data_IF_994146078686
#
_entry.id   IF_994146078686
#
_cell.length_a   1.000
_cell.length_b   1.000
_cell.length_c   1.000
_cell.angle_alpha   90.00
_cell.angle_beta   90.00
_cell.angle_gamma   90.00
#
_symmetry.space_group_name_H-M   'P 1'
#
loop_
_entity.id
_entity.type
_entity.pdbx_description
1 polymer ?
#
# COMPACT_ATOMS: atom_id res chain seq x y z
N UNK A 1 -53.78 -66.55 -12.12
CA UNK A 1 -52.91 -65.76 -13.45
C UNK A 1 -52.41 -64.78 -13.25
N UNK A 2 -51.09 -65.08 -13.15
CA UNK A 2 -49.72 -63.45 -13.56
C UNK A 2 -50.11 -62.22 -12.75
N UNK A 3 -49.23 -61.45 -11.69
CA UNK A 3 -48.94 -60.35 -11.11
C UNK A 3 -48.62 -59.10 -12.55
N UNK A 4 -49.17 -58.26 -12.33
CA UNK A 4 -48.11 -56.98 -12.62
C UNK A 4 -47.91 -55.45 -11.58
N UNK A 5 -47.33 -55.92 -10.92
CA UNK A 5 -47.05 -54.42 -10.20
C UNK A 5 -46.80 -53.57 -11.15
N UNK A 6 -47.28 -52.43 -10.98
CA UNK A 6 -46.62 -51.05 -11.53
C UNK A 6 -45.79 -50.07 -10.36
N UNK A 7 -44.83 -50.08 -10.51
CA UNK A 7 -43.82 -49.48 -9.69
C UNK A 7 -43.83 -47.81 -10.99
N UNK A 8 -43.96 -46.85 -11.01
CA UNK A 8 -43.16 -45.74 -11.58
C UNK A 8 -43.51 -44.17 -10.10
N UNK A 9 -42.54 -44.12 -9.88
CA UNK A 9 -41.80 -43.16 -9.53
C UNK A 9 -41.80 -41.75 -9.47
N UNK A 10 -41.14 -41.80 -8.48
CA UNK A 10 -41.66 -40.02 -7.89
C UNK A 10 -40.92 -39.11 -8.98
N UNK A 11 -41.74 -38.52 -9.82
CA UNK A 11 -40.94 -37.14 -10.23
C UNK A 11 -40.59 -36.18 -9.39
N UNK A 12 -39.60 -36.23 -9.27
CA UNK A 12 -38.70 -35.06 -8.40
C UNK A 12 -38.97 -34.23 -9.22
N UNK A 13 -39.91 -33.21 -8.92
CA UNK A 13 -40.05 -31.77 -9.54
C UNK A 13 -38.46 -31.57 -8.83
N UNK A 14 -37.40 -31.58 -9.94
CA UNK A 14 -36.10 -30.83 -9.88
C UNK A 14 -36.40 -29.57 -10.26
N UNK A 15 -36.37 -28.75 -8.97
CA UNK A 15 -36.71 -27.47 -8.84
C UNK A 15 -35.05 -27.00 -9.73
N UNK A 16 -35.40 -26.53 -10.42
CA UNK A 16 -34.68 -25.52 -11.08
C UNK A 16 -33.77 -24.13 -10.45
N UNK A 17 -33.77 -24.55 -9.38
CA UNK A 17 -32.92 -23.76 -8.32
C UNK A 17 -31.54 -22.56 -9.42
N UNK A 18 -32.00 -21.51 -10.37
CA UNK A 18 -30.97 -21.33 -10.66
C UNK A 18 -30.04 -20.53 -10.14
N UNK A 19 -29.30 -20.98 -9.23
CA UNK A 19 -28.42 -20.46 -8.47
C UNK A 19 -27.79 -19.25 -8.91
N UNK A 20 -27.71 -17.94 -8.29
CA UNK A 20 -27.21 -17.19 -8.87
C UNK A 20 -25.59 -16.83 -8.63
N UNK A 21 -24.82 -15.94 -9.02
CA UNK A 21 -23.53 -15.53 -8.67
C UNK A 21 -23.76 -14.80 -7.59
N UNK A 22 -23.20 -15.14 -6.50
CA UNK A 22 -23.18 -13.79 -5.56
C UNK A 22 -21.46 -13.57 -4.85
N UNK A 23 -21.56 -12.59 -4.41
CA UNK A 23 -19.60 -11.82 -3.99
C UNK A 23 -20.48 -12.35 -2.47
N UNK A 24 -19.31 -11.80 -1.72
CA UNK A 24 -18.67 -12.16 -0.30
C UNK A 24 -19.63 -10.93 0.19
N UNK A 25 -20.09 -11.18 1.64
CA UNK A 25 -20.17 -10.14 1.98
C UNK A 25 -19.50 -9.47 3.29
N UNK A 26 -19.11 -8.09 2.93
CA UNK A 26 -18.24 -7.11 3.07
C UNK A 26 -18.78 -6.65 4.66
N UNK A 27 -17.71 -6.96 5.71
CA UNK A 27 -18.24 -5.83 6.65
C UNK A 27 -18.00 -4.02 5.93
N UNK A 28 -19.21 -2.79 5.74
CA UNK A 28 -19.18 -2.03 5.36
C UNK A 28 -18.41 -0.87 6.35
N UNK A 29 -17.81 0.28 5.94
CA UNK A 29 -16.93 1.58 6.47
C UNK A 29 -16.19 0.84 7.43
N UNK A 30 -14.86 -0.10 6.82
CA UNK A 30 -14.09 -0.29 7.84
C UNK A 30 -13.07 0.46 7.53
N UNK A 31 -11.95 0.85 8.42
CA UNK A 31 -10.74 1.34 8.70
C UNK A 31 -9.95 0.51 7.94
N UNK A 32 -8.95 0.53 7.15
CA UNK A 32 -7.83 0.00 6.56
C UNK A 32 -6.64 0.74 6.24
N UNK A 33 -5.68 -0.25 6.37
CA UNK A 33 -4.05 0.20 5.55
C UNK A 33 -4.10 0.82 4.14
N UNK A 34 -3.03 1.89 3.60
CA UNK A 34 -3.17 2.33 2.16
C UNK A 34 -2.87 1.15 1.26
N UNK A 35 -2.13 -0.05 1.87
CA UNK A 35 -1.45 -0.84 0.74
C UNK A 35 -2.67 -2.02 1.06
N UNK A 36 -4.31 -1.93 1.40
CA UNK A 36 -5.45 -3.18 1.76
C UNK A 36 -5.54 -3.56 0.27
N UNK A 37 -5.27 -4.91 0.22
CA UNK A 37 -5.75 -5.61 -0.67
C UNK A 37 -7.04 -6.34 -0.07
N UNK A 38 -7.69 -6.09 -1.27
CA UNK A 38 -9.57 -6.60 -1.24
C UNK A 38 -9.23 -8.07 -1.89
N UNK A 39 -10.09 -9.40 -1.35
CA UNK A 39 -10.27 -10.60 -1.79
C UNK A 39 -12.12 -10.94 -2.03
N UNK A 40 -12.40 -11.05 -3.26
CA UNK A 40 -14.09 -11.05 -3.69
C UNK A 40 -13.65 -12.52 -3.34
N UNK A 41 -14.42 -13.23 -2.82
CA UNK A 41 -14.80 -14.94 -2.72
C UNK A 41 -16.48 -14.67 -3.26
N UNK A 42 -16.54 -15.47 -4.10
CA UNK A 42 -18.15 -15.97 -5.07
C UNK A 42 -18.54 -17.51 -5.01
N UNK A 43 -19.71 -17.40 -5.11
CA UNK A 43 -20.91 -18.87 -4.63
C UNK A 43 -20.33 -19.70 -5.73
N UNK A 44 -19.74 -19.17 -7.40
CA UNK A 44 -19.39 -20.28 -8.68
C UNK A 44 -18.11 -19.25 -9.01
N UNK A 45 -17.23 -20.30 -9.87
CA UNK A 45 -16.14 -19.72 -10.71
C UNK A 45 -16.48 -18.93 -11.44
N UNK A 46 -15.55 -17.75 -11.46
CA UNK A 46 -15.51 -16.74 -11.86
C UNK A 46 -14.91 -16.25 -13.35
N UNK A 47 -15.28 -15.29 -14.21
CA UNK A 47 -14.21 -15.17 -15.25
C UNK A 47 -13.77 -13.86 -15.25
N UNK A 48 -12.57 -14.32 -15.60
CA UNK A 48 -11.91 -12.68 -15.48
C UNK A 48 -11.12 -12.52 -16.72
N UNK A 49 -12.35 -11.96 -17.19
CA UNK A 49 -12.34 -10.96 -19.22
C UNK A 49 -13.03 -9.39 -19.29
N UNK A 50 -12.93 -8.87 -19.65
CA UNK A 50 -13.05 -7.70 -19.37
C UNK A 50 -14.02 -7.13 -19.01
N UNK A 51 -15.23 -7.62 -19.34
CA UNK A 51 -16.63 -7.42 -18.83
C UNK A 51 -16.35 -7.70 -17.12
N UNK A 52 -15.89 -8.53 -16.51
CA UNK A 52 -15.77 -8.85 -15.33
C UNK A 52 -15.13 -7.35 -15.05
N UNK A 53 -13.93 -7.57 -14.94
CA UNK A 53 -13.13 -6.12 -15.13
C UNK A 53 -13.62 -4.60 -15.03
N UNK A 54 -14.33 -4.59 -15.87
CA UNK A 54 -15.39 -3.27 -15.93
C UNK A 54 -16.38 -3.30 -15.04
N UNK A 55 -16.62 -4.77 -14.76
CA UNK A 55 -17.57 -4.60 -13.36
C UNK A 55 -16.98 -4.38 -11.83
N UNK A 56 -15.62 -4.51 -11.72
CA UNK A 56 -15.36 -4.43 -10.97
C UNK A 56 -14.44 -3.17 -10.27
N UNK A 57 -14.50 -1.80 -9.67
CA UNK A 57 -14.12 -0.19 -10.01
C UNK A 57 -13.88 -0.14 -8.03
N UNK A 58 -12.90 0.56 -7.97
CA UNK A 58 -12.78 1.30 -6.49
C UNK A 58 -12.70 2.75 -7.30
N UNK A 59 -13.77 3.49 -6.40
CA UNK A 59 -13.65 5.05 -6.90
C UNK A 59 -13.45 5.78 -5.54
N UNK A 60 -13.08 6.97 -5.32
CA UNK A 60 -12.70 7.77 -4.32
C UNK A 60 -14.24 8.79 -3.87
N UNK A 61 -14.63 8.98 -3.26
CA UNK A 61 -15.42 9.94 -2.87
C UNK A 61 -16.24 11.01 -3.90
N UNK A 62 -15.57 11.49 -5.10
CA UNK A 62 -16.28 12.40 -5.57
C UNK A 62 -16.10 11.27 -6.94
N UNK A 63 -16.03 10.03 -7.34
CA UNK A 63 -16.54 9.50 -7.95
C UNK A 63 -15.26 9.28 -9.33
N UNK A 64 -14.07 9.88 -8.85
CA UNK A 64 -13.04 9.44 -9.20
C UNK A 64 -12.40 8.01 -9.28
N UNK A 65 -12.43 7.01 -10.25
CA UNK A 65 -11.79 5.79 -10.42
C UNK A 65 -10.15 5.77 -10.51
N UNK A 66 -9.76 5.05 -9.15
CA UNK A 66 -8.57 4.91 -9.06
C UNK A 66 -8.11 3.46 -9.85
N UNK A 67 -7.00 3.88 -10.16
CA UNK A 67 -5.96 2.59 -10.84
C UNK A 67 -5.99 1.09 -9.97
N UNK A 68 -6.19 0.14 -10.07
CA UNK A 68 -6.22 -0.99 -9.13
C UNK A 68 -6.13 -2.06 -10.98
N UNK A 69 -5.66 -3.05 -10.23
CA UNK A 69 -5.36 -4.57 -10.90
C UNK A 69 -6.08 -5.74 -10.04
N UNK A 70 -6.89 -6.28 -11.09
CA UNK A 70 -7.79 -7.29 -10.62
C UNK A 70 -7.23 -8.59 -11.56
N UNK A 71 -6.97 -9.73 -9.90
CA UNK A 71 -6.11 -10.78 -10.46
C UNK A 71 -7.10 -12.03 -9.90
N UNK A 72 -6.93 -13.12 -10.52
CA UNK A 72 -7.59 -14.71 -9.80
C UNK A 72 -6.54 -14.99 -8.21
N UNK A 73 -7.50 -15.29 -7.45
CA UNK A 73 -7.09 -15.70 -6.34
C UNK A 73 -6.46 -16.83 -6.20
N UNK A 74 -6.68 -17.55 -4.68
CA UNK A 74 -6.01 -18.44 -4.49
C UNK A 74 -6.70 -19.38 -5.29
N UNK A 75 -7.89 -19.39 -5.53
CA UNK A 75 -8.55 -20.47 -6.46
C UNK A 75 -9.69 -19.81 -7.28
N UNK A 76 -10.44 -20.66 -8.17
CA UNK A 76 -11.28 -19.75 -9.61
C UNK A 76 -12.49 -19.19 -8.90
N UNK A 77 -12.75 -19.21 -7.68
CA UNK A 77 -13.76 -18.71 -7.22
C UNK A 77 -13.48 -16.92 -6.34
N UNK A 78 -12.18 -16.95 -6.35
CA UNK A 78 -11.54 -15.48 -5.43
C UNK A 78 -10.89 -14.54 -6.45
N UNK A 79 -11.60 -13.24 -6.55
CA UNK A 79 -10.81 -12.53 -7.24
C UNK A 79 -10.00 -11.83 -6.53
N UNK A 80 -8.85 -11.04 -6.48
CA UNK A 80 -7.87 -9.86 -5.62
C UNK A 80 -8.09 -8.71 -6.11
N UNK A 81 -8.37 -7.93 -5.56
CA UNK A 81 -8.35 -6.30 -6.18
C UNK A 81 -7.10 -5.51 -5.44
N UNK A 82 -5.79 -5.51 -5.82
CA UNK A 82 -5.01 -4.56 -5.78
C UNK A 82 -5.17 -3.41 -5.09
N UNK A 83 -4.65 -2.50 -4.52
CA UNK A 83 -4.43 -1.01 -4.12
C UNK A 83 -3.76 -0.62 -5.26
N UNK A 84 -3.66 0.86 -5.32
CA UNK A 84 -3.33 1.05 -6.65
C UNK A 84 -1.66 1.59 -6.76
N UNK A 85 -0.98 1.41 -7.32
CA UNK A 85 0.57 1.43 -7.44
C UNK A 85 1.44 2.05 -6.41
N UNK A 86 0.98 3.04 -6.17
CA UNK A 86 1.14 4.48 -4.84
C UNK A 86 0.55 3.85 -3.48
N UNK A 87 -0.36 3.15 -3.52
CA UNK A 87 -1.21 2.94 -2.82
C UNK A 87 -2.68 3.79 -2.42
N UNK A 88 -3.84 3.72 -1.77
CA UNK A 88 -4.88 4.36 -1.68
C UNK A 88 -4.41 5.59 -0.41
N UNK A 89 -4.94 7.29 -0.81
CA UNK A 89 -4.61 8.12 0.02
C UNK A 89 -4.71 8.03 1.34
N UNK A 90 -3.92 8.31 2.74
CA UNK A 90 -4.46 8.61 3.65
C UNK A 90 -5.33 9.67 4.32
N UNK A 91 -6.67 8.87 5.09
CA UNK A 91 -7.63 9.52 5.30
C UNK A 91 -8.78 10.05 4.60
N UNK A 92 -8.25 9.49 3.23
CA UNK A 92 -9.58 9.34 2.75
C UNK A 92 -10.13 8.25 2.55
N UNK A 93 -11.41 8.03 1.74
CA UNK A 93 -12.59 7.36 1.76
C UNK A 93 -12.76 7.10 0.20
N UNK A 94 -12.99 5.34 0.09
CA UNK A 94 -13.11 4.66 -1.47
C UNK A 94 -14.27 4.17 -1.50
N UNK A 95 -14.93 3.77 -2.43
CA UNK A 95 -15.89 2.21 -2.33
C UNK A 95 -15.29 1.70 -3.42
N UNK A 96 -15.35 0.30 -3.09
CA UNK A 96 -14.97 -0.65 -4.08
C UNK A 96 -16.27 -1.01 -4.35
N UNK A 97 -16.76 -1.35 -5.63
CA UNK A 97 -18.00 -1.42 -6.23
C UNK A 97 -17.44 -2.94 -6.83
N UNK A 98 -18.78 -3.94 -6.80
CA UNK A 98 -18.79 -5.24 -7.34
C UNK A 98 -20.07 -5.02 -8.13
N UNK A 99 -20.31 -4.63 -9.42
CA UNK A 99 -21.46 -4.62 -10.75
C UNK A 99 -22.28 -5.87 -10.78
N UNK A 100 -23.13 -5.58 -11.35
CA UNK A 100 -23.91 -6.95 -12.16
C UNK A 100 -23.51 -7.40 -13.70
N UNK A 101 -22.19 -6.53 -14.03
CA UNK A 101 -21.17 -7.46 -15.50
C UNK A 101 -20.16 -8.21 -15.00
N UNK A 102 -20.30 -8.01 -13.76
CA UNK A 102 -19.45 -9.48 -13.40
C UNK A 102 -20.26 -10.93 -13.43
N UNK A 103 -19.83 -11.95 -13.75
CA UNK A 103 -20.24 -13.52 -14.04
C UNK A 103 -19.65 -14.32 -13.94
N UNK A 104 -20.17 -15.93 -14.02
CA UNK A 104 -19.51 -16.85 -14.05
C UNK A 104 -18.78 -16.99 -14.98
N UNK A 105 -17.82 -18.35 -15.11
CA UNK A 105 -17.65 -19.09 -16.87
C UNK A 105 -18.99 -19.09 -17.89
N UNK A 106 -19.76 -19.92 -16.75
CA UNK A 106 -20.99 -20.04 -17.43
C UNK A 106 -22.10 -19.20 -17.66
N UNK A 107 -21.62 -17.92 -17.45
CA UNK A 107 -22.33 -17.02 -18.21
C UNK A 107 -22.93 -16.05 -17.37
N UNK A 108 -23.42 -16.75 -15.68
CA UNK A 108 -24.17 -16.35 -14.90
C UNK A 108 -24.08 -15.04 -14.29
N UNK A 109 -24.61 -14.38 -14.18
CA UNK A 109 -24.46 -12.63 -14.00
C UNK A 109 -24.41 -12.56 -12.43
N UNK A 110 -23.60 -11.79 -11.52
CA UNK A 110 -24.75 -11.33 -10.30
C UNK A 110 -25.82 -10.61 -9.84
N UNK A 111 -26.46 -11.20 -9.39
CA UNK A 111 -27.51 -10.70 -9.52
C UNK A 111 -28.01 -9.30 -8.91
N UNK A 112 -27.06 -8.70 -7.75
CA UNK A 112 -27.29 -7.69 -7.40
C UNK A 112 -25.56 -6.84 -7.24
N UNK A 113 -25.71 -5.42 -7.37
CA UNK A 113 -24.43 -5.04 -7.01
C UNK A 113 -24.00 -4.93 -5.45
N UNK A 114 -23.04 -4.98 -5.33
CA UNK A 114 -22.05 -4.94 -4.10
C UNK A 114 -21.18 -3.73 -3.88
N UNK A 115 -21.63 -3.06 -2.74
CA UNK A 115 -20.60 -1.98 -2.41
C UNK A 115 -20.63 -2.25 -1.17
N UNK A 116 -18.88 -1.56 -1.04
CA UNK A 116 -18.08 -1.57 0.00
C UNK A 116 -17.26 -0.05 -0.01
N UNK A 117 -17.77 0.44 0.89
CA UNK A 117 -17.00 1.53 1.57
C UNK A 117 -16.07 1.69 2.59
N UNK A 118 -14.80 2.25 2.50
CA UNK A 118 -13.85 1.42 3.29
C UNK A 118 -13.18 3.24 3.62
N UNK A 119 -12.76 3.23 4.48
CA UNK A 119 -11.69 4.22 4.81
C UNK A 119 -9.95 3.86 4.90
N UNK A 120 -9.02 4.80 4.65
CA UNK A 120 -7.85 4.44 4.70
C UNK A 120 -7.11 5.64 6.61
N UNK A 121 -7.15 4.43 7.27
CA UNK A 121 -6.31 4.99 8.27
C UNK A 121 -5.79 6.51 7.91
N UNK A 122 -6.08 7.28 9.19
CA UNK A 122 -5.67 8.61 9.07
C UNK A 122 -3.85 8.80 8.97
N UNK A 123 -3.58 9.45 8.84
CA UNK A 123 -1.75 9.26 9.10
C UNK A 123 -1.65 10.66 10.43
N UNK A 124 -2.42 9.13 11.51
CA UNK A 124 -2.20 10.40 13.23
C UNK A 124 -1.94 8.96 14.01
N UNK A 125 -1.37 9.56 14.96
CA UNK A 125 -0.82 8.82 16.13
C UNK A 125 -1.27 8.82 16.95
N UNK A 126 -2.49 7.72 17.15
CA UNK A 126 -2.77 7.03 18.66
C UNK A 126 -2.42 6.01 19.67
N UNK A 127 -1.38 6.14 20.39
CA UNK A 127 -0.67 4.65 20.60
C UNK A 127 -1.87 3.79 21.47
N UNK A 128 -1.88 2.62 21.04
CA UNK A 128 -2.13 1.55 21.29
C UNK A 128 -1.88 0.24 20.57
N UNK A 129 -0.71 -0.56 20.63
CA UNK A 129 -0.26 -1.67 20.38
C UNK A 129 0.09 -2.43 19.22
N UNK A 130 0.55 -1.42 17.76
CA UNK A 130 1.03 -1.87 16.90
C UNK A 130 2.09 -1.32 15.99
N UNK A 131 3.31 -1.13 15.92
CA UNK A 131 4.55 -0.29 15.15
C UNK A 131 4.00 1.02 15.06
N UNK A 132 4.05 2.02 15.67
CA UNK A 132 3.70 3.46 15.17
C UNK A 132 5.05 4.00 14.85
N UNK A 133 4.88 3.75 13.24
CA UNK A 133 6.30 3.99 12.36
C UNK A 133 6.43 5.25 11.83
N UNK A 134 7.95 6.11 12.35
CA UNK A 134 7.82 7.35 11.77
C UNK A 134 8.16 7.84 10.46
N UNK A 135 7.21 8.41 9.67
CA UNK A 135 6.98 8.87 8.35
C UNK A 135 7.61 10.67 7.60
N UNK A 136 7.67 10.08 6.30
CA UNK A 136 7.58 11.51 5.42
C UNK A 136 6.64 12.77 5.97
N UNK A 137 5.42 12.57 6.37
CA UNK A 137 4.25 13.70 6.75
C UNK A 137 4.59 14.27 8.63
N UNK A 138 5.58 12.78 9.18
CA UNK A 138 5.60 13.25 10.18
C UNK A 138 7.16 14.26 10.46
N UNK A 139 7.71 13.73 9.46
CA UNK A 139 9.49 14.30 9.33
C UNK A 139 8.84 15.66 9.15
N UNK A 140 8.32 16.22 7.96
CA UNK A 140 7.43 17.25 7.41
C UNK A 140 7.27 18.49 8.08
N UNK A 141 6.29 17.65 9.27
CA UNK A 141 5.27 18.48 10.55
C UNK A 141 6.84 18.97 11.34
N UNK A 142 6.98 18.16 11.54
CA UNK A 142 8.74 18.38 12.40
C UNK A 142 9.46 19.02 11.89
N UNK A 143 10.18 19.43 11.02
CA UNK A 143 10.80 20.52 10.17
C UNK A 143 9.89 21.62 10.30
N UNK A 144 8.69 22.20 10.07
CA UNK A 144 7.68 23.35 9.86
C UNK A 144 7.45 23.82 11.31
N UNK A 145 7.32 22.89 12.57
CA UNK A 145 7.90 23.02 13.68
C UNK A 145 8.93 23.87 14.45
N UNK A 146 9.65 23.29 13.50
CA UNK A 146 11.42 24.31 13.64
C UNK A 146 11.77 25.35 13.10
N UNK A 147 10.09 26.27 12.32
CA UNK A 147 10.30 27.02 11.07
C UNK A 147 10.93 26.79 10.15
N UNK A 148 11.37 25.78 9.67
CA UNK A 148 11.78 25.64 8.07
C UNK A 148 10.80 26.04 6.73
N UNK A 149 10.92 26.43 6.18
CA UNK A 149 10.37 26.79 4.88
C UNK A 149 11.26 25.74 4.13
N UNK A 150 10.22 24.77 3.30
CA UNK A 150 10.64 23.90 2.04
C UNK A 150 10.02 23.45 1.34
N UNK A 151 10.68 23.03 0.01
CA UNK A 151 10.07 22.08 -1.13
C UNK A 151 10.62 20.71 -1.11
N UNK A 152 9.21 20.07 -1.39
CA UNK A 152 9.72 18.46 -1.71
C UNK A 152 9.86 18.22 -3.39
N UNK A 153 10.75 17.20 -3.59
CA UNK A 153 10.84 16.86 -4.72
C UNK A 153 11.02 15.47 -5.01
N UNK A 154 10.68 14.82 -6.22
CA UNK A 154 10.58 13.54 -6.64
C UNK A 154 12.19 13.83 -6.91
N UNK A 155 13.00 12.51 -6.54
CA UNK A 155 14.66 12.48 -6.94
C UNK A 155 14.78 10.74 -7.44
N UNK A 156 15.19 10.42 -8.49
CA UNK A 156 15.81 9.68 -9.03
C UNK A 156 16.44 8.92 -7.82
N UNK A 157 16.66 7.12 -7.98
CA UNK A 157 16.74 6.18 -7.20
C UNK A 157 18.41 6.65 -7.19
N UNK A 158 19.12 6.63 -5.69
CA UNK A 158 20.17 6.81 -5.46
C UNK A 158 21.02 5.27 -5.28
N UNK A 159 22.13 5.17 -4.39
CA UNK A 159 22.89 4.60 -3.99
C UNK A 159 21.95 3.14 -2.94
N UNK A 160 20.69 3.83 -2.26
CA UNK A 160 19.60 2.95 -1.53
C UNK A 160 18.68 2.95 -2.30
N UNK A 161 18.37 1.50 -2.22
CA UNK A 161 17.50 1.06 -3.73
C UNK A 161 15.84 1.11 -2.87
N UNK A 162 15.80 2.13 -2.69
CA UNK A 162 14.58 2.64 -2.64
C UNK A 162 13.79 4.06 -2.71
N UNK A 163 12.83 4.94 -2.43
CA UNK A 163 12.03 6.05 -3.38
C UNK A 163 13.07 6.96 -2.69
N UNK A 164 13.77 7.86 -3.31
CA UNK A 164 14.01 8.74 -2.94
C UNK A 164 13.18 10.63 -3.36
N UNK A 165 13.13 11.28 -2.09
CA UNK A 165 12.74 12.64 -2.64
C UNK A 165 13.90 13.63 -1.80
N UNK A 166 13.79 14.94 -1.89
CA UNK A 166 14.45 15.95 -1.81
C UNK A 166 13.72 17.49 -1.03
N UNK A 167 14.39 17.31 0.38
CA UNK A 167 14.00 18.81 0.98
C UNK A 167 14.74 19.78 0.58
N UNK A 168 14.34 20.60 0.09
CA UNK A 168 15.20 21.62 -0.02
C UNK A 168 14.78 23.22 0.60
N UNK A 169 16.02 23.07 1.28
CA UNK A 169 15.77 24.09 2.17
C UNK A 169 16.40 25.62 1.87
N UNK A 170 16.06 26.46 1.16
CA UNK A 170 16.86 27.12 0.67
C UNK A 170 18.31 26.84 -0.49
N UNK A 171 19.66 27.05 -0.25
CA UNK A 171 20.59 26.43 -0.75
C UNK A 171 20.59 24.76 -0.17
N UNK A 172 20.52 24.39 1.27
CA UNK A 172 20.43 23.19 1.86
C UNK A 172 19.73 21.88 0.88
N UNK A 173 19.90 21.09 0.82
CA UNK A 173 19.25 19.58 0.60
C UNK A 173 19.37 18.56 1.75
N UNK A 174 18.18 17.95 2.14
CA UNK A 174 18.18 16.95 2.76
C UNK A 174 17.56 15.98 1.53
N UNK A 175 18.36 14.51 1.66
CA UNK A 175 17.78 13.54 0.96
C UNK A 175 16.96 12.72 2.01
N UNK A 176 16.10 11.94 1.63
CA UNK A 176 14.80 11.68 2.02
C UNK A 176 14.66 10.07 1.32
N UNK A 177 14.93 9.03 2.17
CA UNK A 177 14.60 7.56 1.62
C UNK A 177 13.28 6.82 2.71
N UNK A 178 12.23 6.68 1.78
CA UNK A 178 11.15 6.14 2.33
C UNK A 178 10.97 4.69 1.93
N UNK A 179 11.16 3.75 3.17
CA UNK A 179 10.82 2.85 3.12
C UNK A 179 9.61 1.80 3.10
N UNK A 180 9.15 0.89 3.14
CA UNK A 180 7.50 0.44 3.06
C UNK A 180 7.70 -0.09 4.60
N UNK A 181 8.68 -0.87 5.31
CA UNK A 181 8.58 -0.98 6.61
C UNK A 181 9.87 -0.33 7.23
N UNK A 182 10.18 -0.28 8.67
CA UNK A 182 10.84 -0.33 9.63
C UNK A 182 12.14 -1.26 9.59
N UNK A 183 11.72 -2.88 9.22
CA UNK A 183 12.32 -3.55 9.21
C UNK A 183 13.54 -2.93 7.53
N UNK A 184 13.10 -2.99 6.51
CA UNK A 184 13.99 -2.37 5.37
C UNK A 184 14.76 -1.46 5.95
N UNK A 185 13.99 -0.11 6.46
CA UNK A 185 14.98 0.78 6.97
C UNK A 185 16.37 0.48 7.76
N UNK A 186 16.12 -0.55 8.50
CA UNK A 186 17.04 -0.73 9.38
C UNK A 186 18.26 -1.50 8.68
N UNK A 187 17.40 -2.73 7.79
CA UNK A 187 18.00 -3.37 7.38
C UNK A 187 19.51 -2.87 6.32
N UNK A 188 19.30 -1.07 5.73
CA UNK A 188 19.49 -0.68 4.87
C UNK A 188 20.53 0.23 5.64
N UNK A 189 20.02 0.63 6.60
CA UNK A 189 21.41 1.40 7.98
C UNK A 189 22.04 0.82 8.03
N UNK A 190 21.87 -0.80 7.97
CA UNK A 190 23.39 -1.30 8.63
C UNK A 190 24.62 -1.70 7.61
N UNK A 191 23.95 -1.59 6.24
CA UNK A 191 24.80 -1.53 4.91
C UNK A 191 25.48 -0.54 4.80
N UNK A 192 25.12 0.24 5.26
CA UNK A 192 26.16 1.78 5.24
C UNK A 192 27.12 2.13 6.08
N UNK A 193 28.22 2.02 5.58
CA UNK A 193 29.66 2.38 6.25
C UNK A 193 29.45 3.13 7.74
N UNK A 194 30.30 3.16 8.83
CA UNK A 194 30.02 4.14 9.84
C UNK A 194 30.36 5.72 9.32
N UNK A 195 31.42 5.72 8.73
CA UNK A 195 31.81 6.78 7.90
C UNK A 195 30.29 7.46 7.15
N UNK A 196 29.58 6.97 6.93
CA UNK A 196 28.84 7.38 5.30
C UNK A 196 29.10 7.58 4.21
N UNK A 197 30.42 7.17 3.95
CA UNK A 197 31.23 6.81 2.38
C UNK A 197 30.99 5.77 1.95
N UNK A 198 30.12 4.76 2.29
CA UNK A 198 29.88 3.62 1.51
C UNK A 198 28.61 3.13 2.00
N UNK A 199 28.60 1.98 1.23
CA UNK A 199 27.39 1.30 1.12
C UNK A 199 27.17 -0.14 0.51
N UNK A 200 26.95 -1.28 1.36
CA UNK A 200 27.44 -2.86 0.20
C UNK A 200 26.03 -3.27 0.93
N UNK A 201 25.82 -2.95 -0.36
CA UNK A 201 24.20 -3.98 -1.19
C UNK A 201 24.48 -4.97 -1.14
N UNK A 202 23.32 -6.24 -1.26
CA UNK A 202 23.80 -7.32 -1.36
C UNK A 202 24.14 -7.54 -3.00
N UNK A 203 24.18 -6.58 -4.16
CA UNK A 203 23.91 -6.55 -5.34
C UNK A 203 25.41 -5.74 -5.85
N UNK A 204 25.72 -4.75 -5.22
CA UNK A 204 26.75 -3.55 -5.21
C UNK A 204 27.23 -2.87 -4.04
N UNK A 205 28.21 -2.68 -4.10
CA UNK A 205 29.04 -2.00 -3.03
C UNK A 205 29.12 -0.29 -3.76
N UNK A 206 29.13 0.74 -3.39
CA UNK A 206 29.37 1.94 -3.44
C UNK A 206 30.22 2.55 -2.60
N UNK A 207 31.28 3.57 -3.00
CA UNK A 207 32.17 4.21 -2.27
C UNK A 207 31.75 5.67 -2.48
N UNK A 208 31.44 6.54 -2.01
CA UNK A 208 31.09 7.61 -2.05
C UNK A 208 31.99 8.38 -1.87
N UNK A 209 32.09 9.83 -2.42
CA UNK A 209 32.96 11.09 -2.30
C UNK A 209 32.07 12.56 -2.23
N UNK A 210 31.69 12.66 -0.97
CA UNK A 210 30.94 14.01 -0.93
C UNK A 210 31.83 15.13 -1.02
N UNK A 211 30.56 16.27 -1.66
CA UNK A 211 31.24 17.59 -1.58
C UNK A 211 31.40 18.24 -0.18
N UNK A 212 31.07 17.71 0.94
CA UNK A 212 31.22 18.32 2.47
C UNK A 212 30.67 17.08 3.34
N UNK A 213 30.39 17.52 4.77
CA UNK A 213 30.35 16.22 5.48
C UNK A 213 28.75 15.58 5.79
N UNK A 214 29.21 14.53 5.55
CA UNK A 214 27.41 13.48 5.46
C UNK A 214 27.36 13.15 6.63
N UNK A 215 26.05 13.10 7.19
CA UNK A 215 25.29 12.80 8.14
C UNK A 215 24.13 12.18 7.81
N UNK A 216 23.68 10.65 8.48
CA UNK A 216 22.61 9.57 8.08
C UNK A 216 21.62 9.81 9.37
N UNK A 217 21.10 10.43 9.71
CA UNK A 217 19.87 10.00 10.80
C UNK A 217 18.21 8.51 10.15
N UNK A 218 17.94 7.97 11.06
CA UNK A 218 16.82 7.07 10.61
C UNK A 218 15.96 7.26 12.21
N UNK A 219 15.11 6.32 11.60
CA UNK A 219 13.22 6.93 12.38
C UNK A 219 12.34 6.05 11.88
N UNK A 220 12.00 4.88 12.38
CA UNK A 220 10.87 4.30 11.71
C UNK A 220 10.74 3.79 10.18
N UNK A 221 10.55 4.49 9.49
CA UNK A 221 10.59 3.96 8.11
C UNK A 221 11.08 4.79 6.91
N UNK A 222 12.06 5.92 7.73
CA UNK A 222 12.86 7.06 6.62
C UNK A 222 14.11 7.00 7.52
N UNK A 223 14.89 6.77 6.25
CA UNK A 223 16.85 7.15 6.83
C UNK A 223 16.71 8.93 5.84
N UNK A 224 17.40 9.84 6.79
CA UNK A 224 17.47 10.75 5.82
C UNK A 224 18.78 10.81 6.23
N UNK A 225 19.58 12.22 4.58
CA UNK A 225 20.97 12.35 4.59
C UNK A 225 20.91 13.75 4.62
N UNK A 226 21.66 14.61 5.08
CA UNK A 226 22.61 15.67 5.16
C UNK A 226 23.68 15.64 4.83
N UNK A 227 24.21 16.89 3.78
CA UNK A 227 25.08 16.90 3.44
C UNK A 227 26.02 18.33 3.53
N UNK A 228 26.45 18.28 4.45
CA UNK A 228 26.73 20.07 4.64
C UNK A 228 27.12 19.96 6.03
N UNK A 229 27.35 21.36 6.46
CA UNK A 229 27.54 22.22 7.39
C UNK A 229 26.77 23.09 8.19
N UNK A 230 25.93 23.04 8.40
CA UNK A 230 24.76 23.88 8.81
C UNK A 230 24.56 23.60 9.91
N UNK A 231 25.17 23.29 11.25
CA UNK A 231 24.73 23.32 12.70
C UNK A 231 23.41 23.32 13.25
N UNK A 232 22.35 24.38 12.64
CA UNK A 232 20.87 24.37 12.68
C UNK A 232 20.52 23.40 12.57
N UNK A 233 20.52 22.69 11.47
CA UNK A 233 20.43 21.61 10.52
C UNK A 233 20.58 20.44 11.29
N UNK A 234 21.34 20.71 11.30
CA UNK A 234 22.39 19.08 12.28
C UNK A 234 21.82 18.91 13.42
N UNK A 235 21.65 19.71 13.97
CA UNK A 235 21.12 19.78 15.91
C UNK A 235 19.56 19.43 15.62
N UNK A 236 19.06 20.08 14.77
CA UNK A 236 17.15 19.74 14.92
C UNK A 236 17.16 18.42 14.15
N UNK A 237 17.61 18.01 13.03
CA UNK A 237 17.85 16.34 12.73
C UNK A 237 17.73 15.29 13.86
N UNK A 238 19.09 15.76 14.74
CA UNK A 238 19.11 15.13 15.55
C UNK A 238 18.25 15.14 16.76
N UNK A 239 17.71 16.39 17.13
CA UNK A 239 16.54 16.27 18.06
C UNK A 239 15.41 15.29 17.25
N UNK A 240 14.72 15.36 15.84
CA UNK A 240 14.08 14.43 15.45
C UNK A 240 13.94 13.32 14.95
N UNK A 241 15.25 12.98 14.87
CA UNK A 241 15.49 11.52 14.78
C UNK A 241 16.36 10.53 15.36
N UNK A 242 17.25 11.20 16.56
CA UNK A 242 17.83 11.17 17.24
C UNK A 242 19.65 10.65 16.96
N UNK A 243 20.37 10.23 17.48
CA UNK A 243 21.72 10.37 16.99
C UNK A 243 22.37 9.95 15.75
N UNK A 244 23.12 10.26 15.04
CA UNK A 244 23.18 10.18 13.65
C UNK A 244 23.71 8.79 13.57
N UNK A 245 23.70 7.75 12.45
CA UNK A 245 24.11 6.41 12.83
C UNK A 245 25.09 6.35 11.71
N UNK A 246 25.47 6.67 11.10
CA UNK A 246 26.44 6.55 10.15
C UNK A 246 26.76 8.31 9.78
N UNK A 247 28.34 9.09 9.48
CA UNK A 247 28.28 10.17 8.80
C UNK A 247 29.72 11.15 9.58
N UNK A 248 30.15 11.67 9.71
CA UNK A 248 30.98 12.33 10.12
C UNK A 248 30.74 13.18 11.46
N UNK A 249 31.46 13.24 12.62
CA UNK A 249 30.78 13.76 13.92
C UNK A 249 31.12 15.44 14.34
#
# INVERSE_FOLDING_TARGET
MKNTFIRVTLFSFFLLFSTSVQASNFTDYQTVDSNKTWTIKFTQKISLDDLTKQGITVADNEGNIVNTIICLGQNDKELIVTPPENGYTLGKSYVLNIGTKVHSVNGKKLNTECKLHFNIKNGSNSNTGALNTFNLEQFENKMKEKNYSFKIQDAENDFLPTTRKRMIIGSEVIEIYLYNSNKEAEDDAKRIHSDGCGYRGSTRSVDVDWISYPHFYKKGNIIVQYVGENEKIISDLKDIFGEQFAGYK
#
